data_IF_669753961427
#
_entry.id   IF_669753961427
#
_cell.length_a   1.000
_cell.length_b   1.000
_cell.length_c   1.000
_cell.angle_alpha   90.00
_cell.angle_beta   90.00
_cell.angle_gamma   90.00
#
_symmetry.space_group_name_H-M   'P 1'
#
loop_
_entity.id
_entity.type
_entity.pdbx_description
1 polymer ?
#
# COMPACT_ATOMS: atom_id res chain seq x y z
N UNK A 1 -25.99 -27.55 9.72
CA UNK A 1 -24.80 -27.70 9.19
C UNK A 1 -24.11 -25.67 9.66
N UNK A 2 -22.87 -25.83 10.07
CA UNK A 2 -22.68 -24.98 10.49
C UNK A 2 -22.49 -23.44 9.53
N UNK A 3 -22.69 -22.39 9.33
CA UNK A 3 -22.72 -21.52 8.36
C UNK A 3 -20.78 -21.18 8.15
N UNK A 4 -20.50 -21.61 7.05
CA UNK A 4 -19.45 -20.87 6.73
C UNK A 4 -18.80 -19.70 7.46
N UNK A 5 -17.25 -19.51 7.70
CA UNK A 5 -17.26 -18.63 8.53
C UNK A 5 -17.25 -17.70 7.97
N UNK A 6 -17.84 -16.37 8.34
CA UNK A 6 -17.83 -15.07 7.29
C UNK A 6 -16.98 -14.27 7.55
N UNK A 7 -15.95 -14.25 7.92
CA UNK A 7 -14.79 -13.57 7.88
C UNK A 7 -13.09 -14.53 7.66
N UNK A 8 -12.67 -14.17 7.19
CA UNK A 8 -10.94 -15.06 6.71
C UNK A 8 -9.88 -14.49 6.97
N UNK A 9 -8.97 -14.47 7.56
CA UNK A 9 -7.79 -13.85 7.55
C UNK A 9 -7.47 -13.11 6.38
N UNK A 10 -7.09 -12.02 6.60
CA UNK A 10 -6.67 -10.74 5.50
C UNK A 10 -4.85 -11.71 5.17
N UNK A 11 -4.76 -12.08 3.40
CA UNK A 11 -4.14 -12.94 3.17
C UNK A 11 -2.63 -11.71 2.73
N UNK A 12 -3.27 -10.60 2.84
CA UNK A 12 -2.38 -9.44 1.60
C UNK A 12 -1.61 -8.05 2.76
N UNK A 13 -2.36 -8.69 4.24
CA UNK A 13 -1.78 -7.27 5.04
C UNK A 13 -0.05 -7.94 5.59
N UNK A 14 0.91 -6.97 4.62
CA UNK A 14 2.53 -6.08 4.46
C UNK A 14 2.47 -6.03 5.33
N UNK A 15 2.14 -5.50 6.58
CA UNK A 15 2.63 -4.62 7.61
C UNK A 15 1.50 -4.41 8.30
N UNK A 16 1.91 -4.23 10.25
CA UNK A 16 0.66 -4.29 10.84
C UNK A 16 -0.55 -5.44 10.74
N UNK A 17 -1.14 -5.56 12.20
CA UNK A 17 -2.13 -6.52 12.30
C UNK A 17 -2.43 -7.50 11.75
N UNK A 18 -1.37 -8.44 11.43
CA UNK A 18 -1.12 -10.02 11.18
C UNK A 18 -1.75 -10.67 12.69
N UNK A 19 -2.21 -11.78 12.05
CA UNK A 19 -2.20 -13.27 13.43
C UNK A 19 -1.06 -13.48 13.88
N UNK A 20 -1.01 -12.96 14.97
CA UNK A 20 0.41 -13.39 15.98
C UNK A 20 0.34 -14.22 16.88
N UNK A 21 0.88 -14.84 17.74
CA UNK A 21 0.37 -15.78 19.09
C UNK A 21 -0.11 -14.28 19.69
N UNK A 22 -1.51 -15.06 20.36
CA UNK A 22 -2.03 -13.86 21.71
C UNK A 22 -2.84 -12.54 20.87
N UNK A 23 -2.54 -12.05 19.32
CA UNK A 23 -3.54 -11.02 18.71
C UNK A 23 -4.66 -11.72 17.13
N UNK A 24 -5.67 -11.24 17.56
CA UNK A 24 -6.19 -11.42 16.36
C UNK A 24 -5.63 -10.27 15.22
N UNK A 25 -5.77 -10.62 13.68
CA UNK A 25 -5.46 -9.72 13.23
C UNK A 25 -6.84 -9.08 12.16
N UNK A 26 -6.06 -8.67 11.23
CA UNK A 26 -7.39 -8.20 10.13
C UNK A 26 -7.94 -9.07 9.44
N UNK A 27 -9.40 -8.99 9.31
CA UNK A 27 -9.92 -10.10 8.89
C UNK A 27 -10.67 -9.55 7.31
N UNK A 28 -11.21 -10.12 6.56
CA UNK A 28 -12.12 -10.20 4.93
C UNK A 28 -13.10 -10.29 5.13
N UNK A 29 -14.39 -10.32 4.57
CA UNK A 29 -15.60 -11.24 4.38
C UNK A 29 -15.58 -11.76 2.81
N UNK A 30 -14.54 -11.12 1.86
CA UNK A 30 -14.52 -11.90 0.68
C UNK A 30 -15.92 -11.09 -0.22
N UNK A 31 -15.82 -10.17 0.29
CA UNK A 31 -17.24 -9.27 -0.57
C UNK A 31 -16.91 -7.54 -0.23
N UNK A 32 -15.44 -7.36 -0.55
CA UNK A 32 -15.41 -5.52 -0.63
C UNK A 32 -14.97 -4.92 0.85
N UNK A 33 -15.34 -6.23 1.94
CA UNK A 33 -15.23 -5.42 3.18
C UNK A 33 -13.63 -5.87 4.22
N UNK A 34 -12.80 -4.88 4.67
CA UNK A 34 -11.70 -5.36 5.52
C UNK A 34 -12.44 -4.88 7.20
N UNK A 35 -11.47 -5.83 7.84
CA UNK A 35 -11.75 -5.44 9.30
C UNK A 35 -11.12 -5.44 10.44
N UNK A 36 -10.31 -4.08 10.77
CA UNK A 36 -9.41 -4.09 11.45
C UNK A 36 -10.05 -4.01 12.78
N UNK A 37 -9.37 -4.70 13.70
CA UNK A 37 -9.44 -4.86 15.25
C UNK A 37 -9.18 -3.50 15.28
N UNK A 38 -10.31 -3.00 16.26
CA UNK A 38 -9.97 -1.47 16.99
C UNK A 38 -8.83 -1.41 17.80
N UNK A 39 -7.66 -0.93 17.94
CA UNK A 39 -6.60 -0.90 18.92
C UNK A 39 -6.84 -0.35 20.51
N UNK A 40 -6.28 -1.07 21.41
CA UNK A 40 -6.17 -0.15 22.72
C UNK A 40 -5.20 0.65 22.85
N UNK A 41 -5.81 1.15 24.13
CA UNK A 41 -4.92 2.67 24.41
C UNK A 41 -5.49 3.82 23.50
N UNK A 42 -6.90 3.81 23.57
CA UNK A 42 -7.59 5.28 22.69
C UNK A 42 -7.36 5.09 21.00
N UNK A 43 -6.15 4.06 20.79
CA UNK A 43 -5.87 4.25 19.30
C UNK A 43 -7.18 3.71 17.98
N UNK A 44 -8.10 2.96 18.41
CA UNK A 44 -9.13 2.40 17.77
C UNK A 44 -10.15 3.31 17.64
N UNK A 45 -10.58 4.29 18.68
CA UNK A 45 -11.55 5.21 18.79
C UNK A 45 -10.75 6.31 18.31
N UNK A 46 -9.73 6.87 18.21
CA UNK A 46 -9.16 8.12 17.74
C UNK A 46 -8.97 7.70 15.96
N UNK A 47 -8.82 6.73 15.85
CA UNK A 47 -9.04 6.14 14.14
C UNK A 47 -10.41 6.12 13.10
N UNK A 48 -11.50 5.67 14.53
CA UNK A 48 -13.12 6.02 14.31
C UNK A 48 -13.41 7.29 13.93
N UNK A 49 -12.76 7.88 15.22
CA UNK A 49 -13.43 9.34 15.35
C UNK A 49 -12.24 10.29 13.77
N UNK A 50 -11.36 10.30 13.55
CA UNK A 50 -10.30 10.43 12.24
C UNK A 50 -11.55 10.22 11.05
N UNK A 51 -11.97 8.75 10.88
CA UNK A 51 -12.84 8.44 9.41
C UNK A 51 -13.95 9.55 9.62
N UNK A 52 -14.83 9.39 11.16
CA UNK A 52 -16.24 10.06 11.07
C UNK A 52 -16.01 12.04 10.92
N UNK A 53 -14.74 11.98 11.23
CA UNK A 53 -14.49 13.62 10.73
C UNK A 53 -14.36 14.09 9.41
N UNK A 54 -13.38 12.67 8.84
CA UNK A 54 -12.95 13.00 7.35
C UNK A 54 -13.71 12.90 6.41
N UNK A 55 -14.99 11.76 6.38
CA UNK A 55 -15.50 11.81 5.53
C UNK A 55 -16.73 12.66 5.32
N UNK A 56 -16.93 13.32 6.54
CA UNK A 56 -18.11 14.61 6.62
C UNK A 56 -17.35 16.29 6.06
N UNK A 57 -15.75 16.35 6.28
CA UNK A 57 -15.11 16.85 5.90
C UNK A 57 -15.38 17.82 4.61
N UNK A 58 -16.32 18.81 4.06
CA UNK A 58 -16.83 19.41 2.85
C UNK A 58 -15.27 20.07 2.18
N UNK A 59 -14.00 20.14 3.17
CA UNK A 59 -12.96 20.71 2.86
C UNK A 59 -12.14 20.23 1.81
N UNK A 60 -12.25 18.68 2.10
CA UNK A 60 -11.31 17.52 1.09
C UNK A 60 -12.20 17.24 0.07
N UNK A 61 -11.49 17.97 -1.12
CA UNK A 61 -11.88 17.41 -2.18
C UNK A 61 -12.09 16.20 -2.93
N UNK A 62 -13.05 15.42 -3.83
CA UNK A 62 -13.58 13.97 -3.68
C UNK A 62 -11.88 13.39 -4.61
N UNK A 63 -11.29 13.73 -5.21
CA UNK A 63 -10.12 13.17 -5.64
C UNK A 63 -9.06 12.81 -4.75
N UNK A 64 -8.69 13.70 -3.59
CA UNK A 64 -7.97 13.58 -2.23
C UNK A 64 -8.95 12.04 -1.52
N UNK A 65 -10.02 12.24 -1.31
CA UNK A 65 -11.09 11.51 -0.36
C UNK A 65 -10.49 9.72 -0.78
N UNK A 66 -10.36 9.72 -2.67
CA UNK A 66 -10.03 8.47 -3.23
C UNK A 66 -8.65 8.08 -2.60
N UNK A 67 -7.84 8.77 -2.11
CA UNK A 67 -6.26 8.16 -1.67
C UNK A 67 -6.65 7.56 0.01
N UNK A 68 -8.05 6.99 0.27
CA UNK A 68 -8.16 7.19 1.43
C UNK A 68 -9.50 5.57 1.59
N UNK A 69 -9.38 4.67 2.10
CA UNK A 69 -10.21 3.70 1.90
C UNK A 69 -11.88 4.37 2.67
N UNK A 70 -12.62 3.62 1.84
CA UNK A 70 -14.26 3.79 2.70
C UNK A 70 -14.08 3.51 3.73
N UNK A 71 -15.09 4.22 4.97
CA UNK A 71 -15.46 3.64 6.07
C UNK A 71 -17.06 3.18 6.21
N UNK A 72 -17.32 1.87 6.78
CA UNK A 72 -18.47 2.20 6.68
C UNK A 72 -18.98 1.52 8.76
N UNK A 73 -18.55 2.24 9.29
CA UNK A 73 -18.86 2.18 10.77
C UNK A 73 -18.37 1.31 11.71
N UNK A 74 -17.81 1.33 12.35
CA UNK A 74 -17.23 0.02 13.37
C UNK A 74 -18.19 -1.07 13.57
N UNK A 75 -18.00 -2.20 14.06
CA UNK A 75 -18.91 -3.57 13.99
C UNK A 75 -18.17 -4.53 14.89
N UNK A 76 -19.10 -5.34 15.18
CA UNK A 76 -18.51 -6.13 16.47
C UNK A 76 -18.25 -7.59 15.87
N UNK A 77 -17.22 -8.42 16.42
CA UNK A 77 -17.16 -9.85 15.57
C UNK A 77 -16.74 -10.55 16.60
N UNK A 78 -17.45 -11.66 15.82
CA UNK A 78 -16.89 -13.10 17.38
C UNK A 78 -15.04 -12.96 16.91
N UNK A 79 -14.33 -13.37 18.01
CA UNK A 79 -13.16 -13.63 17.55
C UNK A 79 -12.59 -15.04 17.99
N UNK A 80 -12.36 -15.94 16.93
CA UNK A 80 -11.33 -16.89 17.27
C UNK A 80 -11.10 -17.17 18.27
N UNK A 81 -11.18 -17.76 18.97
CA UNK A 81 -10.55 -18.22 20.47
C UNK A 81 -11.21 -17.41 21.73
N UNK A 82 -10.93 -17.16 22.80
CA UNK A 82 -11.35 -17.64 24.17
C UNK A 82 -11.45 -15.68 24.47
N UNK A 83 -11.19 -14.77 23.59
CA UNK A 83 -10.79 -13.32 23.40
C UNK A 83 -13.21 -12.82 23.62
N UNK A 84 -13.85 -13.53 22.98
CA UNK A 84 -15.25 -13.10 22.74
C UNK A 84 -15.54 -12.42 21.83
N UNK A 85 -16.20 -11.34 21.71
CA UNK A 85 -16.87 -10.18 20.82
C UNK A 85 -15.29 -9.45 20.54
N UNK A 86 -15.31 -8.73 19.35
CA UNK A 86 -14.12 -7.70 19.14
C UNK A 86 -14.41 -6.52 18.36
N UNK A 87 -14.76 -5.60 18.57
CA UNK A 87 -14.61 -4.15 17.91
C UNK A 87 -14.01 -4.21 16.77
N UNK A 88 -14.23 -3.96 15.23
CA UNK A 88 -13.32 -3.94 14.42
C UNK A 88 -13.88 -2.32 13.84
N UNK A 89 -12.86 -1.81 13.24
CA UNK A 89 -13.27 -0.64 11.96
C UNK A 89 -13.65 -1.54 10.91
N UNK A 90 -14.80 -1.53 10.45
CA UNK A 90 -14.91 -1.62 8.68
C UNK A 90 -14.86 -1.00 7.72
N UNK A 91 -13.93 -1.30 6.45
CA UNK A 91 -13.54 -0.39 6.02
C UNK A 91 -12.90 -1.41 4.08
N UNK A 92 -12.99 -0.34 3.17
CA UNK A 92 -12.87 -1.12 2.09
C UNK A 92 -11.55 -2.00 2.35
N UNK A 93 -11.77 -2.80 1.10
CA UNK A 93 -10.88 -4.27 1.26
C UNK A 93 -10.11 -3.52 0.04
N UNK A 94 -8.96 -2.77 -0.01
CA UNK A 94 -8.53 -2.49 -1.41
C UNK A 94 -8.11 -3.43 -1.97
N UNK A 95 -6.83 -4.66 -1.60
CA UNK A 95 -7.13 -5.86 -2.29
C UNK A 95 -7.88 -6.74 -3.03
N UNK A 96 -9.23 -6.61 -2.70
CA UNK A 96 -10.63 -7.44 -3.03
C UNK A 96 -11.00 -7.91 -4.43
N UNK A 97 -10.44 -6.77 -5.02
CA UNK A 97 -10.10 -7.32 -7.01
C UNK A 97 -8.59 -7.44 -7.60
N UNK A 98 -7.72 -7.65 -6.56
CA UNK A 98 -6.66 -8.28 -7.34
C UNK A 98 -6.29 -9.44 -7.08
N UNK A 99 -5.68 -10.11 -7.59
CA UNK A 99 -5.66 -11.89 -8.13
C UNK A 99 -3.95 -11.93 -7.39
N UNK A 100 -3.31 -11.45 -8.12
CA UNK A 100 -2.16 -11.67 -7.44
C UNK A 100 -0.94 -10.18 -7.25
N UNK A 101 -1.36 -9.74 -6.15
CA UNK A 101 -1.50 -8.72 -5.78
C UNK A 101 0.44 -8.22 -5.53
N UNK A 102 0.99 -7.45 -5.62
CA UNK A 102 2.20 -6.53 -4.82
C UNK A 102 2.10 -5.42 -4.35
N UNK A 103 2.65 -5.26 -2.85
CA UNK A 103 2.08 -4.11 -2.20
C UNK A 103 3.58 -3.78 -1.31
N UNK A 104 3.39 -2.88 -0.95
CA UNK A 104 4.43 -2.06 -0.29
C UNK A 104 3.77 -1.23 1.16
N UNK A 105 3.78 -1.46 2.29
CA UNK A 105 3.73 -0.37 3.16
C UNK A 105 4.81 0.77 3.74
N UNK A 106 4.83 1.79 3.16
CA UNK A 106 5.66 2.91 3.25
C UNK A 106 5.37 3.78 4.88
N UNK A 107 5.98 3.51 5.96
CA UNK A 107 5.58 4.39 6.80
C UNK A 107 5.93 5.89 7.03
N UNK A 108 5.21 6.96 7.15
CA UNK A 108 5.72 8.02 6.64
C UNK A 108 6.16 9.21 7.81
N UNK A 109 6.75 10.36 7.32
CA UNK A 109 7.04 11.36 8.72
C UNK A 109 8.60 11.18 9.03
N UNK A 110 9.45 12.14 9.17
CA UNK A 110 10.78 12.36 9.91
C UNK A 110 10.49 11.57 11.42
N UNK A 111 9.57 11.43 12.07
CA UNK A 111 9.30 10.85 13.33
C UNK A 111 7.51 10.55 13.33
N UNK A 112 7.90 9.32 14.08
CA UNK A 112 6.37 8.63 14.45
C UNK A 112 5.67 8.92 15.60
N UNK A 113 6.27 9.92 16.30
CA UNK A 113 5.95 10.57 17.79
C UNK A 113 4.70 11.30 17.58
N UNK A 114 4.00 12.26 18.31
CA UNK A 114 3.00 13.46 17.47
C UNK A 114 2.97 14.18 19.11
N UNK A 115 2.82 16.00 18.78
CA UNK A 115 2.52 16.76 19.92
C UNK A 115 1.66 16.03 21.02
N UNK A 116 2.10 15.94 21.73
CA UNK A 116 0.95 15.96 23.25
C UNK A 116 0.80 14.56 23.22
N UNK A 117 1.37 13.47 22.91
CA UNK A 117 2.08 12.16 23.01
C UNK A 117 2.59 12.11 24.56
N UNK A 118 2.71 11.20 25.50
CA UNK A 118 3.03 10.74 26.48
C UNK A 118 4.43 10.63 26.28
N UNK A 119 5.72 10.99 27.51
CA UNK A 119 6.99 11.32 27.18
C UNK A 119 7.86 9.35 26.95
N UNK A 120 6.93 8.76 27.54
CA UNK A 120 7.25 7.26 26.97
C UNK A 120 6.72 6.82 25.83
N UNK A 121 5.76 7.33 24.97
CA UNK A 121 5.44 7.00 23.84
C UNK A 121 6.46 7.77 22.83
N UNK A 122 6.77 9.15 23.03
CA UNK A 122 7.73 9.55 22.91
C UNK A 122 8.90 9.19 22.63
N UNK A 123 9.88 8.98 23.75
CA UNK A 123 11.00 8.02 23.68
C UNK A 123 11.20 6.65 22.76
N UNK A 124 9.93 6.37 23.12
CA UNK A 124 10.01 4.79 22.05
C UNK A 124 9.50 5.14 21.24
N UNK A 125 9.26 5.81 20.13
CA UNK A 125 9.17 6.26 18.96
C UNK A 125 10.34 7.13 18.63
N UNK A 126 11.47 8.01 19.33
CA UNK A 126 12.58 8.36 18.98
C UNK A 126 13.56 7.51 18.42
N UNK A 127 13.82 6.42 19.93
CA UNK A 127 14.43 5.79 19.53
C UNK A 127 14.53 4.53 18.70
N UNK A 128 12.96 4.38 18.52
CA UNK A 128 13.08 3.67 17.33
C UNK A 128 13.44 4.08 15.75
N UNK A 129 12.55 5.51 15.39
CA UNK A 129 13.18 6.13 14.57
C UNK A 129 14.42 6.39 13.89
N UNK A 130 15.25 7.03 15.05
CA UNK A 130 16.59 6.60 14.93
C UNK A 130 17.24 5.42 14.53
N UNK A 131 16.96 4.53 14.66
CA UNK A 131 17.43 3.19 14.58
C UNK A 131 16.21 2.81 12.77
N UNK A 132 16.20 3.35 11.90
CA UNK A 132 15.65 3.53 10.56
C UNK A 132 15.98 5.01 9.97
N UNK A 133 15.52 5.11 8.44
CA UNK A 133 16.23 5.66 7.64
C UNK A 133 14.60 6.95 7.62
N UNK A 134 14.09 7.05 8.44
CA UNK A 134 13.01 7.99 8.63
C UNK A 134 13.64 9.18 9.09
N UNK A 135 14.51 9.35 9.58
CA UNK A 135 15.05 10.86 9.81
C UNK A 135 15.84 11.41 8.82
N UNK A 136 16.40 10.99 7.87
CA UNK A 136 16.76 11.16 6.35
C UNK A 136 15.68 11.44 5.56
N UNK A 137 15.20 10.03 5.01
CA UNK A 137 14.35 10.10 4.28
C UNK A 137 13.02 10.42 4.31
N UNK A 138 12.43 10.85 5.27
CA UNK A 138 11.13 11.14 5.54
C UNK A 138 10.04 9.81 6.04
N UNK A 139 10.34 8.75 5.41
CA UNK A 139 9.58 7.47 5.42
C UNK A 139 10.76 6.43 6.14
N UNK A 140 9.88 5.18 5.82
CA UNK A 140 10.50 3.78 6.32
C UNK A 140 9.63 2.77 4.99
N UNK A 141 10.12 1.42 4.85
CA UNK A 141 9.22 0.66 4.22
C UNK A 141 9.22 -0.55 5.70
N UNK A 142 7.67 -0.65 5.91
CA UNK A 142 7.36 -1.24 7.15
C UNK A 142 7.02 -2.92 6.95
N UNK A 143 6.88 -2.83 5.88
CA UNK A 143 6.29 -4.16 4.95
C UNK A 143 6.48 -4.58 3.55
N UNK A 144 6.66 -5.45 3.03
CA UNK A 144 6.02 -5.06 1.06
C UNK A 144 6.53 -7.06 0.73
N UNK A 145 5.72 -7.11 -0.12
CA UNK A 145 5.31 -8.27 -0.87
C UNK A 145 5.50 -8.04 -2.50
N UNK A 146 5.94 -9.14 -3.05
CA UNK A 146 6.27 -9.09 -4.46
C UNK A 146 5.36 -10.14 -5.38
N UNK A 147 5.03 -10.60 -5.99
CA UNK A 147 4.33 -11.25 -6.95
C UNK A 147 5.32 -11.98 -8.05
N UNK A 148 5.78 -12.81 -8.30
CA UNK A 148 6.33 -13.42 -9.65
C UNK A 148 5.29 -14.03 -10.48
N UNK A 149 4.90 -13.42 -11.77
CA UNK A 149 4.16 -13.93 -12.86
C UNK A 149 4.81 -15.02 -13.59
N UNK A 150 5.80 -15.38 -13.47
CA UNK A 150 6.87 -16.73 -13.89
C UNK A 150 7.18 -18.11 -13.18
N UNK A 151 6.68 -17.59 -11.94
CA UNK A 151 6.64 -19.10 -10.95
C UNK A 151 5.12 -19.01 -10.38
N UNK A 152 4.08 -18.24 -10.07
CA UNK A 152 3.13 -18.22 -9.07
C UNK A 152 3.98 -18.00 -7.98
N UNK A 153 5.00 -17.96 -7.47
CA UNK A 153 5.04 -17.29 -5.87
C UNK A 153 5.09 -16.14 -5.56
N UNK A 154 4.55 -15.77 -4.17
CA UNK A 154 4.86 -14.65 -3.50
C UNK A 154 5.74 -14.30 -2.70
N UNK A 155 7.11 -13.47 -3.08
CA UNK A 155 7.72 -13.07 -2.02
C UNK A 155 7.80 -12.23 -1.25
N UNK A 156 7.81 -12.04 -0.06
CA UNK A 156 7.10 -11.76 1.37
C UNK A 156 8.56 -11.00 1.76
N UNK A 157 8.19 -9.52 2.98
CA UNK A 157 9.12 -9.17 3.79
C UNK A 157 8.22 -8.81 5.02
N UNK A 158 8.80 -8.60 5.91
CA UNK A 158 8.10 -8.41 7.33
C UNK A 158 8.42 -6.88 7.68
N UNK A 159 8.06 -6.79 8.91
CA UNK A 159 8.67 -5.38 9.42
C UNK A 159 10.04 -5.57 10.42
N UNK A 160 10.20 -6.67 10.42
CA UNK A 160 11.76 -7.05 11.17
C UNK A 160 13.10 -6.82 9.77
N UNK A 161 12.64 -7.05 8.74
CA UNK A 161 13.33 -6.62 7.45
C UNK A 161 13.25 -5.19 7.23
N UNK A 162 11.96 -4.41 7.51
CA UNK A 162 11.87 -3.40 6.66
C UNK A 162 12.74 -2.32 7.67
N UNK A 163 12.86 -2.68 8.90
CA UNK A 163 13.79 -1.96 10.22
C UNK A 163 15.22 -1.83 9.86
N UNK A 164 15.63 -3.30 9.04
CA UNK A 164 17.24 -3.76 8.79
C UNK A 164 17.96 -2.98 7.21
N UNK A 165 16.96 -2.59 6.96
CA UNK A 165 17.23 -1.59 5.41
C UNK A 165 17.88 0.14 6.30
N UNK A 166 18.81 0.72 5.50
CA UNK A 166 19.25 2.05 5.80
C UNK A 166 18.64 2.63 4.58
N UNK A 167 19.16 4.12 4.03
CA UNK A 167 18.73 4.62 3.06
C UNK A 167 18.62 3.74 1.75
N UNK A 168 20.28 3.62 1.29
CA UNK A 168 20.24 2.95 0.19
C UNK A 168 19.78 1.42 0.22
N UNK A 169 19.48 0.85 1.06
CA UNK A 169 18.19 -0.72 0.72
C UNK A 169 17.13 -0.40 1.07
N UNK A 170 16.44 0.85 1.28
CA UNK A 170 15.29 1.41 1.33
C UNK A 170 15.38 1.70 -0.33
N UNK A 171 15.93 2.58 -0.86
CA UNK A 171 16.00 2.94 -2.62
C UNK A 171 16.00 1.78 -3.36
N UNK A 172 16.53 0.82 -2.67
CA UNK A 172 16.70 -0.76 -3.36
C UNK A 172 15.64 -1.38 -3.36
N UNK A 173 15.07 -1.32 -2.40
CA UNK A 173 13.66 -1.76 -1.86
C UNK A 173 12.49 -1.30 -3.03
N UNK A 174 11.96 -0.26 -2.78
CA UNK A 174 11.34 0.60 -3.81
C UNK A 174 11.32 0.63 -4.89
N UNK A 175 12.71 0.93 -5.47
CA UNK A 175 13.47 -0.01 -6.76
C UNK A 175 12.77 -1.42 -7.37
N UNK A 176 12.65 -2.55 -6.69
CA UNK A 176 12.11 -4.02 -6.86
C UNK A 176 11.33 -3.56 -6.43
N UNK A 177 10.42 -2.57 -5.62
CA UNK A 177 8.82 -3.13 -5.87
C UNK A 177 8.14 -2.51 -7.80
N UNK A 178 8.47 -1.62 -7.75
CA UNK A 178 8.69 -1.30 -8.94
C UNK A 178 8.99 -1.70 -10.39
N UNK A 179 10.45 -2.00 -10.52
CA UNK A 179 11.00 -3.35 -11.07
C UNK A 179 11.54 -4.59 -10.61
N UNK A 180 10.52 -5.16 -10.66
CA UNK A 180 10.91 -6.37 -9.95
C UNK A 180 12.02 -7.86 -10.45
N UNK A 181 12.30 -7.75 -11.63
CA UNK A 181 12.84 -8.52 -12.57
C UNK A 181 13.87 -7.67 -13.90
N UNK A 182 14.83 -8.33 -13.92
CA UNK A 182 16.12 -7.51 -15.00
C UNK A 182 15.60 -7.81 -16.97
N UNK A 183 14.22 -7.70 -17.17
CA UNK A 183 13.54 -8.27 -18.81
C UNK A 183 12.98 -6.99 -19.40
N UNK A 184 12.66 -6.97 -20.38
CA UNK A 184 12.02 -6.11 -21.29
C UNK A 184 10.51 -6.13 -20.65
N UNK A 185 9.85 -7.18 -20.30
CA UNK A 185 8.07 -6.82 -19.44
C UNK A 185 8.40 -5.84 -18.24
N UNK A 186 9.06 -6.37 -16.91
CA UNK A 186 9.25 -5.82 -16.24
C UNK A 186 9.79 -4.37 -16.26
N UNK A 187 10.78 -3.98 -17.21
CA UNK A 187 11.16 -2.57 -17.75
C UNK A 187 10.13 -1.61 -18.01
N UNK A 188 9.20 -2.35 -19.26
CA UNK A 188 8.19 -1.29 -19.70
C UNK A 188 6.89 -1.18 -18.27
N UNK A 189 7.02 -2.08 -17.61
CA UNK A 189 5.68 -2.23 -16.84
C UNK A 189 5.82 -1.14 -15.39
N UNK A 190 7.37 -1.45 -15.44
CA UNK A 190 8.07 -0.11 -14.15
C UNK A 190 7.51 1.31 -14.96
N UNK A 191 7.85 1.54 -16.15
CA UNK A 191 7.81 2.87 -16.84
C UNK A 191 6.38 3.63 -16.59
N UNK A 192 5.07 2.49 -16.74
CA UNK A 192 3.97 2.85 -16.89
C UNK A 192 3.71 3.15 -15.34
N UNK A 193 4.00 2.39 -14.38
CA UNK A 193 3.42 2.36 -12.90
C UNK A 193 4.14 3.37 -12.28
N UNK A 194 5.32 3.77 -12.52
CA UNK A 194 5.91 5.08 -12.15
C UNK A 194 5.93 6.30 -12.53
N UNK A 195 5.01 6.40 -13.43
CA UNK A 195 4.46 7.58 -14.62
C UNK A 195 3.24 7.87 -13.27
N UNK A 196 2.09 6.93 -13.01
CA UNK A 196 0.96 6.81 -12.46
C UNK A 196 1.10 7.38 -11.45
N UNK A 197 2.20 6.65 -10.92
CA UNK A 197 2.81 7.13 -9.31
C UNK A 197 3.07 8.67 -9.05
N UNK A 198 3.95 8.73 -10.01
CA UNK A 198 3.98 10.21 -9.37
C UNK A 198 3.07 11.17 -10.33
N UNK A 199 2.35 10.83 -10.67
CA UNK A 199 1.32 11.47 -11.05
C UNK A 199 0.35 11.95 -9.66
N UNK A 200 0.07 10.83 -9.07
CA UNK A 200 -0.72 10.84 -7.67
C UNK A 200 -0.27 11.15 -6.96
N UNK A 201 1.40 10.56 -6.58
CA UNK A 201 1.62 11.44 -5.71
C UNK A 201 2.66 12.91 -5.52
N UNK A 202 2.25 13.84 -6.88
CA UNK A 202 2.28 15.01 -7.28
C UNK A 202 0.66 16.09 -6.70
N UNK A 203 -0.34 15.18 -7.13
CA UNK A 203 -1.72 16.16 -6.36
C UNK A 203 -1.55 15.26 -5.40
N UNK A 204 -1.35 14.50 -4.22
CA UNK A 204 -1.68 14.55 -3.10
C UNK A 204 -0.24 15.35 -2.17
N UNK A 205 0.29 15.31 -2.82
CA UNK A 205 1.58 16.77 -2.26
C UNK A 205 0.70 17.84 -2.50
N UNK A 206 0.21 18.24 -3.61
CA UNK A 206 -0.45 19.61 -3.84
C UNK A 206 -1.37 19.91 -2.42
N UNK A 207 -2.26 18.80 -2.05
CA UNK A 207 -3.39 18.90 -0.67
C UNK A 207 -2.38 18.80 0.41
N UNK A 208 -1.99 18.26 0.58
CA UNK A 208 -0.41 17.96 1.65
C UNK A 208 0.07 19.99 2.01
N UNK A 209 0.44 20.74 0.53
CA UNK A 209 0.65 21.83 0.63
C UNK A 209 -0.18 22.72 1.02
N UNK A 210 -1.80 22.94 0.68
CA UNK A 210 -2.62 23.66 1.04
C UNK A 210 -3.45 23.11 2.31
N UNK A 211 -3.49 22.24 2.45
CA UNK A 211 -4.45 21.24 4.06
C UNK A 211 -3.53 22.35 5.41
N UNK A 212 -4.35 22.45 6.01
CA UNK A 212 -3.44 22.99 7.29
C UNK A 212 -4.30 22.09 8.26
N UNK A 213 -5.53 21.01 8.20
CA UNK A 213 -6.24 21.05 9.33
C UNK A 213 -5.87 19.38 9.85
N UNK A 214 -5.09 18.58 9.00
CA UNK A 214 -4.70 16.82 9.64
C UNK A 214 -3.02 16.93 9.55
N UNK A 215 -2.87 16.22 10.78
CA UNK A 215 -1.28 16.30 10.63
C UNK A 215 -1.36 15.08 10.83
N UNK A 216 -0.50 13.88 10.11
CA UNK A 216 -0.71 12.28 10.25
C UNK A 216 0.73 11.83 10.63
N UNK A 217 0.55 11.43 11.73
CA UNK A 217 1.78 11.00 12.72
C UNK A 217 1.76 9.28 12.85
N UNK A 218 2.71 8.46 12.27
CA UNK A 218 3.19 6.92 12.09
C UNK A 218 1.79 6.25 11.36
N UNK A 219 1.44 6.78 10.30
CA UNK A 219 0.41 6.88 9.35
C UNK A 219 1.58 5.64 7.64
N UNK A 220 0.76 5.12 7.30
CA UNK A 220 1.63 4.48 5.94
C UNK A 220 0.62 5.31 4.64
N UNK A 221 1.70 4.98 3.74
CA UNK A 221 1.39 4.86 2.08
C UNK A 221 1.30 3.40 1.82
N UNK A 222 0.25 3.13 1.40
CA UNK A 222 0.02 2.09 1.09
C UNK A 222 -0.07 2.12 -0.57
N UNK A 223 1.33 1.43 -1.28
CA UNK A 223 1.38 1.42 -2.61
C UNK A 223 0.94 -0.23 -3.03
N UNK A 224 0.31 -0.51 -4.26
CA UNK A 224 -0.22 -1.42 -4.99
C UNK A 224 -0.35 -1.62 -5.85
N UNK A 225 0.01 -3.20 -6.81
CA UNK A 225 -0.78 -3.05 -7.63
C UNK A 225 -0.67 -4.58 -7.81
N UNK A 226 -1.49 -5.08 -9.20
CA UNK A 226 -1.98 -6.59 -9.89
C UNK A 226 -0.98 -7.14 -10.94
N UNK A 227 -0.79 -8.03 -10.19
CA UNK A 227 0.52 -8.46 -11.29
C UNK A 227 -0.66 -9.69 -12.47
N UNK A 228 -0.39 -9.42 -13.96
CA UNK A 228 -1.43 -9.42 -14.57
C UNK A 228 -0.87 -10.49 -16.16
N UNK A 229 -1.41 -11.08 -16.66
CA UNK A 229 -0.79 -11.91 -18.29
C UNK A 229 0.01 -11.12 -18.56
N UNK A 230 0.23 -9.79 -18.64
CA UNK A 230 1.12 -9.25 -19.75
C UNK A 230 2.10 -8.73 -18.70
N UNK A 231 2.50 -9.42 -17.90
CA UNK A 231 3.61 -9.24 -17.00
C UNK A 231 4.25 -10.28 -17.00
N UNK A 232 4.05 -11.50 -17.62
CA UNK A 232 4.71 -12.95 -18.10
C UNK A 232 5.21 -12.83 -19.45
N UNK A 233 6.99 -12.70 -19.37
CA UNK A 233 7.88 -12.25 -20.48
C UNK A 233 7.29 -13.69 -21.62
N UNK A 234 7.02 -13.52 -23.13
CA UNK A 234 6.35 -14.06 -23.60
C UNK A 234 6.85 -15.35 -24.37
N UNK A 235 8.77 -15.77 -23.64
CA UNK A 235 9.45 -16.54 -23.83
C UNK A 235 9.79 -17.72 -22.57
N UNK A 236 8.24 -17.87 -22.18
CA UNK A 236 8.29 -19.14 -20.91
C UNK A 236 7.10 -20.35 -21.60
N UNK A 237 8.04 -20.85 -22.47
CA UNK A 237 7.96 -21.92 -23.24
C UNK A 237 7.32 -23.15 -22.44
N UNK A 238 6.38 -23.29 -21.60
CA UNK A 238 5.95 -24.65 -20.87
C UNK A 238 5.02 -24.91 -21.06
N UNK A 239 4.73 -25.57 -22.18
CA UNK A 239 3.67 -26.06 -22.97
C UNK A 239 3.06 -27.46 -22.37
N UNK A 240 2.03 -27.82 -22.04
CA UNK A 240 0.90 -28.51 -22.06
C UNK A 240 0.40 -28.91 -23.19
N UNK A 241 0.61 -30.22 -23.94
CA UNK A 241 0.63 -30.78 -25.15
C UNK A 241 -0.69 -31.43 -24.80
N UNK A 242 -1.98 -30.37 -26.16
CA UNK A 242 -3.32 -31.08 -26.36
C UNK A 242 -3.06 -31.17 -27.91
N UNK A 243 -3.95 -31.71 -28.55
CA UNK A 243 -3.98 -32.05 -30.28
C UNK A 243 -4.55 -31.30 -31.16
N UNK A 244 -4.38 -31.43 -32.43
CA UNK A 244 -4.43 -30.14 -33.69
C UNK A 244 -5.92 -30.32 -33.96
N UNK A 245 -6.65 -29.70 -34.71
CA UNK A 245 -7.56 -30.04 -35.39
C UNK A 245 -7.38 -28.77 -36.47
N UNK A 246 -6.80 -28.64 -38.13
CA UNK A 246 -7.38 -27.40 -39.42
C UNK A 246 -8.29 -27.36 -39.79
N UNK A 247 -9.15 -26.67 -40.25
CA UNK A 247 -8.27 -25.88 -41.32
C UNK A 247 -9.44 -24.72 -41.95
N UNK A 248 -8.92 -24.23 -42.92
CA UNK A 248 -8.42 -22.33 -42.77
C UNK A 248 -8.82 -21.28 -43.55
N UNK A 249 -8.24 -20.36 -43.83
CA UNK A 249 -8.37 -18.84 -44.67
C UNK A 249 -9.53 -18.09 -44.33
N UNK A 250 -9.56 -16.81 -44.69
CA UNK A 250 -8.84 -15.87 -44.27
C UNK A 250 -8.89 -14.73 -43.76
N UNK A 251 -8.57 -13.11 -43.83
CA UNK A 251 -7.88 -12.49 -44.92
C UNK A 251 -7.50 -11.07 -44.18
N UNK A 252 -6.78 -10.64 -45.02
CA UNK A 252 -6.14 -8.96 -44.64
C UNK A 252 -7.39 -8.08 -44.54
N UNK A 253 -7.08 -6.28 -44.06
CA UNK A 253 -5.26 -6.03 -43.68
C UNK A 253 -5.88 -4.65 -42.59
N UNK A 254 -4.87 -4.24 -42.36
CA UNK A 254 -4.07 -2.90 -41.79
C UNK A 254 -4.06 -2.25 -40.73
N UNK A 255 -3.17 -1.81 -40.21
CA UNK A 255 -2.49 -1.21 -38.84
C UNK A 255 -3.08 -0.14 -38.46
N UNK A 256 -2.37 0.08 -37.37
CA UNK A 256 -3.15 2.03 -37.06
C UNK A 256 -3.26 2.14 -35.39
N UNK A 257 -2.66 1.33 -34.17
CA UNK A 257 -2.60 1.79 -33.07
C UNK A 257 -1.15 0.80 -31.92
N UNK A 258 0.02 1.04 -31.82
CA UNK A 258 0.81 0.45 -30.70
C UNK A 258 0.42 0.46 -29.03
N UNK A 259 -1.06 0.49 -29.46
CA UNK A 259 -1.42 0.27 -27.77
C UNK A 259 -0.65 -0.95 -27.19
N UNK A 260 0.21 -0.73 -26.42
CA UNK A 260 0.81 -1.62 -24.83
C UNK A 260 -0.29 -1.55 -24.44
N UNK A 261 -0.14 -3.13 -24.08
CA UNK A 261 -0.97 -4.43 -23.37
C UNK A 261 -1.42 -3.64 -21.58
N UNK A 262 -2.57 -3.00 -20.92
CA UNK A 262 -2.76 -2.58 -19.92
C UNK A 262 -2.33 -2.94 -19.42
N UNK A 263 -1.38 -2.54 -18.68
CA UNK A 263 -0.56 -2.74 -17.35
C UNK A 263 -1.87 -2.46 -16.24
N UNK A 264 -1.39 -3.31 -15.15
CA UNK A 264 -2.36 -2.62 -13.92
C UNK A 264 -1.96 -1.93 -13.45
N UNK A 265 -2.69 -0.39 -12.84
CA UNK A 265 -2.47 0.73 -12.57
C UNK A 265 -1.49 0.69 -11.26
N UNK A 266 -0.77 1.50 -10.87
CA UNK A 266 -0.13 1.51 -9.56
C UNK A 266 -1.16 2.24 -8.49
N UNK A 267 -2.01 1.87 -7.74
CA UNK A 267 -2.28 2.56 -6.22
C UNK A 267 -1.89 3.03 -5.35
N UNK A 268 -2.21 3.88 -5.33
CA UNK A 268 -2.02 5.00 -3.60
C UNK A 268 -2.81 4.82 -2.73
N UNK A 269 -2.59 4.62 -1.62
CA UNK A 269 -3.75 5.00 -0.50
C UNK A 269 -2.90 5.14 0.77
N UNK A 270 -3.55 5.89 1.45
CA UNK A 270 -3.28 6.31 2.94
C UNK A 270 -4.33 5.41 3.94
N UNK A 271 -3.31 5.06 4.62
CA UNK A 271 -3.97 4.07 5.77
C UNK A 271 -3.35 4.49 7.20
N UNK A 272 -3.46 3.81 8.23
CA UNK A 272 -3.07 3.76 9.93
C UNK A 272 -3.80 5.37 10.66
N UNK A 273 -4.62 5.74 11.07
CA UNK A 273 -4.87 7.46 11.36
C UNK A 273 -5.07 7.10 12.91
N UNK A 274 -4.72 6.24 12.90
CA UNK A 274 -4.67 6.04 14.88
C UNK A 274 -4.10 7.35 15.91
N UNK A 275 -3.90 8.28 14.96
CA UNK A 275 -2.55 9.40 15.50
C UNK A 275 -2.49 11.00 14.42
N UNK A 276 -3.57 10.87 14.02
CA UNK A 276 -4.10 12.09 13.22
C UNK A 276 -4.40 13.40 13.92
N UNK A 277 -3.50 14.39 14.12
CA UNK A 277 -3.73 15.53 14.97
C UNK A 277 -4.26 16.80 14.27
N UNK A 278 -5.29 18.09 15.01
CA UNK A 278 -5.27 18.63 14.01
C UNK A 278 -4.01 19.98 14.02
N UNK A 279 -3.73 20.54 12.60
CA UNK A 279 -2.66 21.29 12.24
C UNK A 279 -2.82 22.59 12.47
N UNK A 280 -4.01 22.87 12.89
CA UNK A 280 -4.02 24.26 13.22
C UNK A 280 -3.88 25.42 12.12
N UNK A 281 -4.12 25.15 11.07
CA UNK A 281 -3.89 26.17 9.67
C UNK A 281 -2.57 25.85 9.71
N UNK A 282 -1.22 24.66 9.75
CA UNK A 282 -0.15 25.24 9.28
C UNK A 282 -0.14 23.80 8.73
N UNK A 283 0.93 23.91 7.82
CA UNK A 283 1.08 22.53 6.75
C UNK A 283 1.78 21.31 7.47
N UNK A 284 1.45 19.91 7.17
CA UNK A 284 2.14 18.71 7.61
C UNK A 284 3.59 18.62 6.95
N UNK A 285 4.42 19.35 7.60
CA UNK A 285 6.00 19.44 7.28
C UNK A 285 6.91 18.18 8.08
N UNK A 286 6.18 17.13 8.30
CA UNK A 286 6.92 15.82 8.88
C UNK A 286 6.12 14.90 7.71
N UNK A 287 5.11 15.14 6.91
CA UNK A 287 4.72 14.39 5.99
C UNK A 287 5.17 14.57 4.85
N UNK A 288 5.11 15.78 4.65
CA UNK A 288 5.57 16.52 3.19
C UNK A 288 7.01 16.45 3.00
N UNK A 289 7.92 16.23 3.89
CA UNK A 289 8.99 15.90 3.40
C UNK A 289 9.69 14.75 3.22
N UNK A 290 8.71 13.79 3.58
CA UNK A 290 9.09 12.59 3.40
C UNK A 290 8.33 11.85 1.58
N UNK A 291 6.81 12.92 1.76
CA UNK A 291 6.50 12.31 0.27
C UNK A 291 7.01 13.13 -0.94
N UNK A 292 7.98 14.49 -0.26
CA UNK A 292 8.82 14.88 -1.58
C UNK A 292 10.06 13.69 -2.04
N UNK A 293 10.28 13.26 -0.38
CA UNK A 293 12.32 12.41 -1.29
C UNK A 293 11.23 11.06 -1.53
N UNK A 294 9.89 10.38 -1.41
CA UNK A 294 9.55 9.48 -2.26
C UNK A 294 9.31 9.57 -3.51
N UNK A 295 8.73 11.03 -3.80
CA UNK A 295 8.68 11.61 -5.06
C UNK A 295 9.96 11.87 -6.33
N UNK A 296 10.78 12.40 -5.32
CA UNK A 296 12.59 12.49 -5.50
C UNK A 296 13.25 11.13 -5.68
N UNK A 297 12.98 9.88 -5.35
CA UNK A 297 13.19 8.82 -5.52
C UNK A 297 12.49 8.17 -6.80
N UNK A 298 11.44 8.39 -7.11
CA UNK A 298 10.93 7.46 -8.20
C UNK A 298 11.45 8.75 -8.94
N UNK A 299 11.55 9.29 -9.24
CA UNK A 299 11.98 9.91 -10.29
C UNK A 299 13.76 9.85 -10.73
N UNK A 300 13.96 9.53 -9.78
CA UNK A 300 16.14 8.89 -10.23
C UNK A 300 15.64 7.06 -10.70
N UNK A 301 14.42 6.70 -10.25
CA UNK A 301 14.32 5.15 -10.59
C UNK A 301 13.73 5.35 -12.06
N UNK A 302 12.92 6.22 -12.16
CA UNK A 302 12.40 6.26 -13.81
C UNK A 302 13.58 6.48 -14.77
N UNK A 303 14.57 8.02 -14.64
CA UNK A 303 15.50 8.04 -15.32
C UNK A 303 16.57 7.05 -15.08
N UNK A 304 17.08 6.20 -14.22
CA UNK A 304 17.72 4.82 -14.23
C UNK A 304 17.54 4.16 -15.12
N UNK A 305 15.99 3.85 -15.55
CA UNK A 305 15.20 2.91 -16.18
C UNK A 305 15.32 3.28 -17.58
N UNK A 306 14.67 4.60 -18.15
CA UNK A 306 14.95 5.22 -19.30
C UNK A 306 16.18 5.18 -20.00
N UNK A 307 17.66 5.62 -19.07
CA UNK A 307 18.46 5.40 -19.58
C UNK A 307 19.47 4.55 -19.99
N UNK A 308 18.59 3.28 -20.00
CA UNK A 308 18.79 1.85 -20.36
C UNK A 308 18.51 1.04 -21.31
N UNK A 309 17.03 1.41 -22.11
CA UNK A 309 16.52 1.56 -23.25
C UNK A 309 17.23 1.67 -24.70
#
# INVERSE_FOLDING_TARGET
MASPNRYIPSKNQVAGHRFEEGRVGSLVDGSGLFFKPLQGDERGEREVAFYDKFWQDESVPASIKCFFPKFFGVKELEAAGPVGKLKHAALEDLTHAYKNPSIVDIKMGKQTWYPGCSEEYEQKCRAKDATTPSPELGFRVSGMQIFDPRTGDTWRADRQWGKSLDAQGTAGALKRFVLPFDDEVSRRNAVARIHDLLARLKEFQQWFESQGTYHFYSASLLLMYDSISSDVPSNSSTQPKAQQSESPEADHSKEGASASPPTSPLEVRLIDFAHVVDGKGEPDTNFLFGLRSLIELYNRVFSEIESKN
#
